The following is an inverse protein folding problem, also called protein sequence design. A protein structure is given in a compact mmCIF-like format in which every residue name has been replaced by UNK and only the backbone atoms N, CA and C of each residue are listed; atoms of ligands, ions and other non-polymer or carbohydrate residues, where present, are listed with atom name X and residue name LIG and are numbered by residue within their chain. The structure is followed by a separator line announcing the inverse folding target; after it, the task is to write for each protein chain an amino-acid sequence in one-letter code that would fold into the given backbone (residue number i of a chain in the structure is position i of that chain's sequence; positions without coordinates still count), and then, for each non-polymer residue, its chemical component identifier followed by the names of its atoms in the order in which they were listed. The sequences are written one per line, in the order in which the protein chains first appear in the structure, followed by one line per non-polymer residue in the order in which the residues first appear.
data_IF_956775603622
#
_entry.id   IF_956775603622
#
_cell.length_a   1.000
_cell.length_b   1.000
_cell.length_c   1.000
_cell.angle_alpha   90.00
_cell.angle_beta   90.00
_cell.angle_gamma   90.00
#
_symmetry.space_group_name_H-M   'P 1'
#
loop_
_entity.id
_entity.type
_entity.pdbx_description
1 polymer ?
#
# COMPACT_ATOMS: atom_id res chain seq x y z
N UNK A 1 -9.72 13.04 -7.55
CA UNK A 1 -10.42 13.92 -6.53
C UNK A 1 -9.53 12.95 -5.06
N UNK A 2 -8.76 13.30 -4.77
CA UNK A 2 -8.15 12.54 -3.15
C UNK A 2 -9.14 12.19 -2.46
N UNK A 3 -10.44 12.84 -1.68
CA UNK A 3 -11.38 12.22 -1.38
C UNK A 3 -11.89 11.03 -1.81
N UNK A 4 -12.18 10.47 -2.69
CA UNK A 4 -12.77 9.73 -3.71
C UNK A 4 -12.18 8.44 -3.60
N UNK A 5 -10.39 8.38 -3.64
CA UNK A 5 -9.50 6.95 -2.78
C UNK A 5 -9.60 7.06 -1.47
N UNK A 6 -9.79 7.81 -0.82
CA UNK A 6 -9.89 7.94 0.77
C UNK A 6 -11.33 6.84 0.75
N UNK A 7 -12.19 7.64 0.38
CA UNK A 7 -13.86 7.14 0.48
C UNK A 7 -13.95 5.33 -0.11
N UNK A 8 -13.17 5.02 -1.01
CA UNK A 8 -13.11 3.86 -1.47
C UNK A 8 -12.30 2.80 -0.51
N UNK A 9 -11.18 3.67 -0.28
CA UNK A 9 -10.56 2.83 1.02
C UNK A 9 -11.58 2.44 1.84
N UNK A 10 -12.07 3.10 2.59
CA UNK A 10 -13.05 3.35 3.67
C UNK A 10 -14.02 2.13 3.65
N UNK A 11 -14.88 2.30 2.58
CA UNK A 11 -15.67 1.64 1.97
C UNK A 11 -15.21 -0.26 1.71
N UNK A 12 -13.97 -0.47 1.22
CA UNK A 12 -13.03 -1.32 1.56
C UNK A 12 -12.85 -1.74 2.77
N UNK A 13 -12.14 -0.80 3.74
CA UNK A 13 -12.17 -1.71 5.45
C UNK A 13 -13.32 -2.04 6.26
N UNK A 14 -14.90 -1.42 5.82
CA UNK A 14 -16.05 -1.89 6.17
C UNK A 14 -16.35 -3.13 6.05
N UNK A 15 -16.46 -4.30 7.25
CA UNK A 15 -16.87 -5.20 7.11
C UNK A 15 -17.89 -5.95 6.29
N UNK A 16 -18.79 -5.27 5.31
CA UNK A 16 -19.63 -5.11 4.54
C UNK A 16 -19.03 -5.52 2.88
N UNK A 17 -17.59 -4.97 2.77
CA UNK A 17 -16.94 -5.85 1.42
C UNK A 17 -16.18 -7.02 1.20
N UNK A 18 -16.73 -8.02 0.92
CA UNK A 18 -16.37 -9.37 1.15
C UNK A 18 -14.83 -9.93 0.15
N UNK A 19 -14.56 -8.76 -0.51
CA UNK A 19 -13.83 -8.22 -1.85
C UNK A 19 -12.32 -8.17 -0.85
N UNK A 20 -12.06 -7.54 0.58
CA UNK A 20 -11.64 -6.56 1.25
C UNK A 20 -10.55 -7.36 1.94
N UNK A 21 -9.03 -7.53 1.29
CA UNK A 21 -7.95 -8.15 1.97
C UNK A 21 -7.69 -7.67 3.54
N UNK A 22 -8.47 -6.28 3.87
CA UNK A 22 -7.90 -5.48 4.94
C UNK A 22 -8.87 -5.76 5.97
N UNK A 23 -10.36 -6.06 5.57
CA UNK A 23 -11.29 -6.45 6.48
C UNK A 23 -11.05 -7.85 7.35
N UNK A 24 -10.83 -8.81 6.59
CA UNK A 24 -9.86 -10.38 8.02
C UNK A 24 -8.88 -9.26 8.61
N UNK A 25 -7.64 -8.98 8.06
CA UNK A 25 -6.86 -8.46 8.96
C UNK A 25 -7.12 -7.53 10.07
N UNK A 26 -7.88 -6.73 9.87
CA UNK A 26 -8.47 -5.89 11.18
C UNK A 26 -9.11 -7.04 12.11
N UNK A 27 -9.87 -8.00 11.78
CA UNK A 27 -10.50 -8.64 12.88
C UNK A 27 -9.60 -9.49 13.47
N UNK A 28 -8.74 -9.79 13.00
CA UNK A 28 -8.03 -10.82 13.11
C UNK A 28 -7.15 -10.33 14.48
N UNK A 29 -6.47 -9.06 13.96
CA UNK A 29 -5.79 -8.18 14.77
C UNK A 29 -6.08 -6.92 15.38
N UNK A 30 -7.51 -6.90 15.65
CA UNK A 30 -8.22 -5.84 16.64
C UNK A 30 -7.52 -4.47 16.43
N UNK A 31 -6.85 -4.15 14.89
CA UNK A 31 -6.37 -2.78 14.81
C UNK A 31 -7.24 -2.18 13.67
N UNK A 32 -7.22 -1.07 13.82
CA UNK A 32 -7.99 -0.18 12.75
C UNK A 32 -6.86 0.50 11.78
N UNK A 33 -7.64 1.05 10.52
CA UNK A 33 -7.09 1.46 9.70
C UNK A 33 -6.95 3.06 10.27
N UNK A 34 -6.15 4.04 10.21
CA UNK A 34 -6.13 5.21 10.55
C UNK A 34 -6.06 6.09 8.88
N UNK A 35 -7.14 6.32 8.61
CA UNK A 35 -7.81 7.49 7.53
C UNK A 35 -7.13 8.15 7.94
N UNK A 36 -7.10 9.12 9.04
CA UNK A 36 -6.65 10.25 9.51
C UNK A 36 -5.37 11.04 8.91
N UNK A 37 -4.57 10.07 9.45
CA UNK A 37 -3.10 10.13 10.10
C UNK A 37 -2.35 9.55 8.09
N UNK A 38 -3.51 9.19 7.49
CA UNK A 38 -3.04 8.70 5.97
C UNK A 38 -2.53 9.73 5.21
N UNK A 39 -1.33 9.69 4.29
CA UNK A 39 -1.19 10.23 3.45
C UNK A 39 -1.11 9.98 2.10
N UNK A 40 -1.42 10.50 1.10
CA UNK A 40 -1.56 9.55 -0.30
C UNK A 40 -0.14 10.37 -0.78
N UNK A 41 0.86 9.22 -1.17
CA UNK A 41 2.56 9.54 -1.64
C UNK A 41 2.38 9.96 -2.60
N UNK A 42 1.62 9.58 -3.87
CA UNK A 42 2.10 9.22 -5.23
C UNK A 42 0.23 9.30 -6.03
N UNK A 43 0.12 9.62 -7.09
CA UNK A 43 -0.85 9.40 -7.71
C UNK A 43 -0.51 8.87 -9.87
N UNK A 44 -1.02 7.60 -9.38
CA UNK A 44 -0.88 7.48 -10.81
C UNK A 44 -2.51 6.72 -11.93
N UNK A 45 -2.72 7.10 -13.02
CA UNK A 45 -4.00 6.74 -13.70
C UNK A 45 -4.23 4.96 -14.18
N UNK A 46 -3.36 4.63 -14.63
CA UNK A 46 -3.69 2.94 -14.57
C UNK A 46 -2.96 2.42 -13.57
N UNK A 47 -3.33 1.21 -13.71
CA UNK A 47 -3.27 -0.28 -12.64
C UNK A 47 -2.09 -0.66 -12.41
N UNK A 48 -1.01 -0.89 -13.41
CA UNK A 48 0.61 -1.17 -13.14
C UNK A 48 1.10 -0.14 -13.06
N UNK A 49 1.00 0.87 -13.06
CA UNK A 49 1.38 2.26 -12.63
C UNK A 49 1.67 2.58 -10.72
N UNK A 50 0.19 2.26 -10.33
CA UNK A 50 -0.47 2.01 -9.20
C UNK A 50 0.53 1.11 -8.37
N UNK A 51 0.20 -0.02 -8.66
CA UNK A 51 0.87 -1.56 -7.99
C UNK A 51 2.26 -1.12 -8.20
N UNK A 52 2.97 -0.43 -9.17
CA UNK A 52 4.86 -0.40 -9.49
C UNK A 52 4.57 0.11 -7.64
N UNK A 53 4.19 1.78 -7.90
CA UNK A 53 4.26 2.58 -6.57
C UNK A 53 4.17 2.02 -5.49
N UNK A 54 2.85 1.03 -5.40
CA UNK A 54 2.64 0.63 -3.89
C UNK A 54 3.17 -0.36 -3.89
N UNK A 55 4.21 -1.31 -4.14
CA UNK A 55 5.03 -2.14 -4.42
C UNK A 55 6.51 -1.61 -3.77
N UNK A 56 7.10 -0.20 -4.61
CA UNK A 56 7.89 0.48 -4.96
C UNK A 56 7.70 1.19 -2.61
N UNK A 57 7.30 1.78 -2.13
CA UNK A 57 6.59 1.75 -0.90
C UNK A 57 6.78 0.85 -0.07
N UNK A 58 6.35 -0.22 -0.49
CA UNK A 58 5.76 -1.39 0.68
C UNK A 58 7.03 -2.07 1.45
N UNK A 59 7.14 -2.11 2.72
CA UNK A 59 8.10 -3.15 3.53
C UNK A 59 7.39 -3.87 4.03
N UNK A 60 8.24 -5.10 4.56
CA UNK A 60 7.73 -6.45 5.16
C UNK A 60 6.82 -6.45 6.14
N UNK A 61 6.79 -5.51 6.45
CA UNK A 61 5.33 -4.87 7.71
C UNK A 61 4.04 -4.58 7.13
N UNK A 62 4.11 -4.53 5.51
CA UNK A 62 3.21 -3.77 4.49
C UNK A 62 2.36 -5.04 4.53
N UNK A 63 0.89 -4.70 4.76
CA UNK A 63 -0.38 -5.76 4.42
C UNK A 63 -0.63 -6.54 2.98
N UNK A 64 -0.24 -5.51 1.87
CA UNK A 64 0.24 -5.76 0.58
C UNK A 64 1.60 -6.55 -0.12
N UNK A 65 2.05 -6.98 0.87
CA UNK A 65 3.52 -7.86 0.66
C UNK A 65 3.24 -8.36 -0.88
N UNK A 66 2.15 -8.85 -1.17
CA UNK A 66 2.04 -10.13 -2.38
C UNK A 66 2.02 -8.96 -3.69
N UNK A 67 2.35 -7.68 -4.04
CA UNK A 67 2.20 -7.46 -5.19
C UNK A 67 4.08 -7.33 -5.39
N UNK A 68 4.70 -8.74 -6.08
CA UNK A 68 5.58 -8.90 -6.61
C UNK A 68 6.06 -7.65 -7.74
N UNK A 69 7.21 -6.72 -7.43
CA UNK A 69 8.13 -5.94 -7.83
C UNK A 69 8.92 -6.17 -8.97
N UNK A 70 9.48 -6.73 -10.59
CA UNK A 70 9.93 -7.41 -11.18
C UNK A 70 11.44 -7.71 -11.01
N UNK A 71 12.07 -8.36 -11.44
CA UNK A 71 13.60 -8.13 -10.24
C UNK A 71 14.42 -7.54 -10.79
N UNK A 72 14.53 -6.58 -11.64
CA UNK A 72 14.83 -5.08 -11.92
C UNK A 72 14.98 -4.31 -11.29
N UNK A 73 13.89 -3.76 -10.69
CA UNK A 73 12.79 -2.59 -10.14
C UNK A 73 13.31 -3.28 -8.86
N UNK A 74 13.46 -4.48 -8.18
CA UNK A 74 13.73 -5.24 -6.86
C UNK A 74 15.62 -4.48 -6.42
N UNK A 75 15.96 -5.03 -7.65
CA UNK A 75 17.22 -4.52 -7.07
C UNK A 75 17.99 -3.26 -7.48
N UNK A 76 17.08 -2.34 -8.24
CA UNK A 76 17.34 -0.86 -8.10
C UNK A 76 16.27 -0.11 -6.78
N UNK A 77 15.21 -0.67 -6.15
CA UNK A 77 14.57 -0.20 -5.43
C UNK A 77 15.71 -0.64 -3.81
N UNK A 78 16.16 -1.69 -4.07
CA UNK A 78 17.43 -2.17 -2.60
C UNK A 78 18.40 -0.82 -3.04
N UNK A 79 19.17 -0.28 -4.22
CA UNK A 79 20.07 0.33 -3.68
C UNK A 79 20.05 1.76 -3.62
N UNK A 80 18.23 2.21 -4.04
CA UNK A 80 18.12 3.23 -3.64
C UNK A 80 17.77 3.83 -2.19
N UNK A 81 17.54 2.26 -1.49
CA UNK A 81 17.40 2.24 0.38
C UNK A 81 18.54 2.14 0.85
N UNK A 82 19.37 1.32 0.56
CA UNK A 82 20.82 1.57 0.84
C UNK A 82 21.95 2.46 0.59
N UNK A 83 21.68 3.80 -0.42
CA UNK A 83 22.06 4.71 0.13
C UNK A 83 21.68 5.70 1.09
N UNK A 84 20.33 5.74 1.57
CA UNK A 84 19.61 6.85 2.60
C UNK A 84 20.06 5.89 3.92
N UNK A 85 21.24 5.45 4.04
CA UNK A 85 21.68 4.87 5.50
C UNK A 85 23.26 5.49 5.71
N UNK A 86 23.72 6.62 5.05
CA UNK A 86 24.87 7.06 5.32
C UNK A 86 24.18 8.78 5.45
N UNK A 87 24.22 9.13 6.62
CA UNK A 87 24.28 10.20 7.01
C UNK A 87 24.40 9.88 8.74
#
# INVERSE_FOLDING_TARGET
MLGSRIHEHKLAVRRDNSLSQVAPHTYETGQEFNFAATKIIAHARCKTSRELIEAWASDENSVNRLIDLAPAYRALRSHHRTGATAV
#
